data_IF_424163080315
#
_entry.id   IF_424163080315
#
_cell.length_a   1.000
_cell.length_b   1.000
_cell.length_c   1.000
_cell.angle_alpha   90.00
_cell.angle_beta   90.00
_cell.angle_gamma   90.00
#
_symmetry.space_group_name_H-M   'P 1'
#
loop_
_entity.id
_entity.type
_entity.pdbx_description
1 polymer ?
#
# COMPACT_ATOMS: atom_id res chain seq x y z
N UNK A 1 10.79 -13.63 5.30
CA UNK A 1 10.23 -12.67 5.24
C UNK A 1 10.26 -11.35 5.80
N UNK A 2 10.75 -10.38 4.79
CA UNK A 2 11.13 -8.73 5.46
C UNK A 2 10.11 -8.03 5.74
N UNK A 3 10.00 -7.48 6.88
CA UNK A 3 8.47 -6.41 6.59
C UNK A 3 8.62 -5.28 7.34
N UNK A 4 8.36 -4.52 6.87
CA UNK A 4 8.34 -3.09 7.56
C UNK A 4 7.31 -1.88 7.19
N UNK A 5 6.98 -1.13 8.31
CA UNK A 5 5.95 -0.21 8.32
C UNK A 5 6.00 1.10 9.22
N UNK A 6 5.52 1.82 8.34
CA UNK A 6 5.35 3.54 8.53
C UNK A 6 4.33 3.97 8.93
N UNK A 7 4.02 4.56 9.68
CA UNK A 7 2.24 4.46 10.30
C UNK A 7 1.54 3.57 9.58
N UNK A 8 0.56 3.75 9.23
CA UNK A 8 -0.37 3.08 8.55
C UNK A 8 -0.11 1.94 7.40
N UNK A 9 0.95 2.03 6.72
CA UNK A 9 1.66 1.50 5.44
C UNK A 9 2.74 1.02 5.86
N UNK A 10 3.00 -0.29 5.27
CA UNK A 10 3.92 -0.84 5.14
C UNK A 10 4.01 -1.59 4.25
N UNK A 11 5.13 -2.52 4.18
CA UNK A 11 5.58 -3.96 2.59
C UNK A 11 6.14 -5.21 3.50
N UNK A 12 5.85 -6.21 3.15
CA UNK A 12 7.01 -7.18 2.90
C UNK A 12 7.30 -7.65 1.38
N UNK A 13 8.73 -8.32 2.15
CA UNK A 13 9.27 -9.02 0.89
C UNK A 13 9.39 -10.55 1.28
N UNK A 14 8.96 -10.67 -0.53
CA UNK A 14 8.42 -12.10 0.06
C UNK A 14 8.91 -12.82 -1.71
N UNK A 15 9.68 -14.45 -0.66
CA UNK A 15 10.73 -15.15 -1.42
C UNK A 15 12.46 -15.13 -1.28
N UNK A 16 12.14 -13.94 -0.07
CA UNK A 16 13.73 -14.06 0.61
C UNK A 16 14.36 -14.82 1.44
N UNK A 17 13.54 -15.81 1.81
CA UNK A 17 14.05 -17.05 2.69
C UNK A 17 14.36 -18.42 1.53
N UNK A 18 13.55 -18.32 0.42
CA UNK A 18 14.08 -18.96 -0.97
C UNK A 18 15.02 -18.29 -1.66
N UNK A 19 16.90 -18.47 -1.15
CA UNK A 19 18.02 -17.97 -1.57
C UNK A 19 17.83 -18.68 -3.01
N UNK A 20 17.28 -19.94 -3.26
CA UNK A 20 17.47 -21.24 -4.57
C UNK A 20 16.72 -20.01 -5.97
N UNK A 21 15.87 -19.64 -5.28
CA UNK A 21 14.97 -19.01 -6.69
C UNK A 21 14.92 -17.14 -6.35
N UNK A 22 15.76 -16.35 -6.80
CA UNK A 22 16.15 -15.07 -6.53
C UNK A 22 14.93 -14.50 -7.07
N UNK A 23 14.90 -15.30 -8.73
CA UNK A 23 13.70 -14.50 -9.18
C UNK A 23 12.10 -14.43 -8.96
N UNK A 24 11.80 -14.87 -7.62
CA UNK A 24 10.86 -14.99 -6.86
C UNK A 24 10.43 -14.09 -5.73
N UNK A 25 11.40 -12.83 -5.94
CA UNK A 25 11.23 -11.81 -4.85
C UNK A 25 10.34 -10.99 -5.22
N UNK A 26 9.41 -10.43 -4.60
CA UNK A 26 8.71 -9.34 -4.48
C UNK A 26 8.30 -8.86 -3.38
N UNK A 27 7.89 -7.48 -3.91
CA UNK A 27 7.00 -6.32 -2.81
C UNK A 27 5.74 -6.44 -2.90
N UNK A 28 5.02 -6.60 -1.87
CA UNK A 28 3.75 -6.12 -1.87
C UNK A 28 3.09 -5.10 -0.67
N UNK A 29 2.55 -3.87 -0.61
CA UNK A 29 2.19 -3.02 -0.30
C UNK A 29 1.19 -3.59 0.39
N UNK A 30 1.15 -2.51 1.83
CA UNK A 30 -0.43 -2.96 2.63
C UNK A 30 -0.86 -2.19 3.54
N UNK A 31 -1.78 -2.20 4.53
CA UNK A 31 -2.70 -0.95 5.05
C UNK A 31 -3.01 -2.01 6.43
N UNK A 32 -2.07 -1.20 7.49
CA UNK A 32 -2.60 -1.41 8.56
C UNK A 32 -4.44 -1.32 9.45
N UNK A 33 -4.95 -1.89 9.28
CA UNK A 33 -6.87 -1.69 9.58
C UNK A 33 -6.37 -1.44 10.77
N UNK A 34 -6.11 -1.34 11.91
CA UNK A 34 -6.09 -1.33 13.51
C UNK A 34 -4.50 -1.76 13.87
N UNK A 35 -4.34 -0.98 14.93
CA UNK A 35 -3.04 -0.83 15.67
C UNK A 35 -3.31 -2.77 16.85
N UNK A 36 -4.55 -3.03 17.06
CA UNK A 36 -5.13 -4.00 17.71
C UNK A 36 -4.94 -5.05 17.14
N UNK A 37 -5.19 -5.27 15.90
CA UNK A 37 -5.57 -6.12 15.08
C UNK A 37 -4.64 -6.79 13.68
N UNK A 38 -3.61 -7.54 13.90
CA UNK A 38 -2.57 -7.79 12.93
C UNK A 38 -3.36 -8.44 11.32
N UNK A 39 -4.73 -9.26 12.25
CA UNK A 39 -5.56 -10.05 11.11
C UNK A 39 -6.19 -9.72 10.27
N UNK A 40 -6.14 -8.23 10.16
CA UNK A 40 -7.00 -7.29 9.07
C UNK A 40 -5.82 -6.06 8.50
N UNK A 41 -4.47 -6.46 8.14
CA UNK A 41 -3.60 -6.11 7.48
C UNK A 41 -4.40 -6.20 5.66
N UNK A 42 -4.51 -4.98 4.88
CA UNK A 42 -5.34 -5.34 3.81
C UNK A 42 -4.28 -4.95 2.66
N UNK A 43 -3.57 -6.18 2.12
CA UNK A 43 -2.67 -5.55 0.44
C UNK A 43 -3.65 -5.03 -0.23
N UNK A 44 -2.46 -3.88 -0.66
CA UNK A 44 -3.32 -2.58 -1.85
C UNK A 44 -2.64 -2.93 -2.87
N UNK A 45 -1.53 -3.39 -2.75
CA UNK A 45 -0.91 -3.76 -4.02
C UNK A 45 -0.95 -5.38 -4.99
N UNK A 46 -0.53 -5.15 -6.29
CA UNK A 46 -0.41 -6.47 -6.70
C UNK A 46 1.45 -6.89 -6.10
N UNK A 47 1.69 -8.07 -6.64
CA UNK A 47 3.54 -8.22 -6.63
C UNK A 47 4.03 -7.74 -7.19
N UNK A 48 4.87 -6.80 -6.80
CA UNK A 48 6.13 -5.99 -7.49
C UNK A 48 7.61 -6.52 -7.69
N UNK A 49 7.77 -6.94 -8.60
CA UNK A 49 8.94 -7.40 -8.92
C UNK A 49 10.64 -6.79 -9.41
N UNK A 50 9.82 -5.29 -9.78
CA UNK A 50 11.20 -4.42 -9.98
C UNK A 50 11.00 -3.00 -9.42
N UNK A 51 11.83 -2.09 -9.50
CA UNK A 51 12.01 -0.84 -8.71
C UNK A 51 11.46 0.01 -9.11
N UNK A 52 11.17 -0.41 -10.66
CA UNK A 52 10.18 0.54 -11.53
C UNK A 52 9.04 0.05 -11.39
N UNK A 53 8.10 -1.21 -10.80
CA UNK A 53 6.95 -1.55 -10.44
C UNK A 53 6.56 -0.91 -8.70
N UNK A 54 7.65 -0.59 -8.60
CA UNK A 54 7.37 -0.26 -7.30
C UNK A 54 7.47 1.78 -6.90
N UNK A 55 8.26 2.24 -8.05
CA UNK A 55 7.84 3.40 -8.17
C UNK A 55 6.80 3.87 -8.91
N UNK A 56 6.31 3.00 -9.73
CA UNK A 56 4.68 3.33 -10.57
C UNK A 56 3.51 3.35 -9.72
N UNK A 57 3.56 2.28 -8.77
CA UNK A 57 2.74 1.76 -7.82
C UNK A 57 2.37 3.00 -6.81
N UNK A 58 3.26 3.12 -6.43
CA UNK A 58 3.50 4.63 -5.41
C UNK A 58 3.24 5.89 -5.84
N UNK A 59 3.41 6.18 -7.27
CA UNK A 59 2.91 7.56 -8.21
C UNK A 59 2.15 7.44 -7.96
N UNK A 60 1.21 6.27 -8.63
CA UNK A 60 -0.34 6.07 -9.19
C UNK A 60 -1.08 6.38 -8.01
N UNK A 61 -0.54 5.48 -6.86
CA UNK A 61 -0.86 6.01 -5.44
C UNK A 61 -0.96 7.19 -5.10
N UNK A 62 -0.30 8.01 -5.13
CA UNK A 62 -0.29 9.27 -4.50
C UNK A 62 -1.12 9.70 -5.37
N UNK A 63 -1.05 10.10 -6.58
CA UNK A 63 -2.11 10.80 -7.37
C UNK A 63 -3.91 10.37 -7.33
N UNK A 64 -3.59 8.89 -7.32
CA UNK A 64 -5.35 8.77 -6.39
C UNK A 64 -5.57 9.12 -5.17
N UNK A 65 -4.42 9.48 -4.24
CA UNK A 65 -5.12 9.51 -2.93
C UNK A 65 -5.33 11.47 -3.17
N UNK A 66 -4.17 12.04 -3.97
CA UNK A 66 -4.53 13.18 -4.34
C UNK A 66 -5.93 13.88 -4.88
N UNK A 67 -6.43 13.25 -5.72
CA UNK A 67 -7.41 13.12 -6.87
C UNK A 67 -9.07 13.17 -5.66
N UNK A 68 -8.64 11.74 -4.59
CA UNK A 68 -9.92 11.72 -3.90
C UNK A 68 -9.77 12.74 -2.86
N UNK A 69 -8.59 13.23 -2.70
CA UNK A 69 -8.95 14.30 -1.20
C UNK A 69 -10.01 15.57 -2.21
N UNK A 70 -9.35 16.21 -3.42
CA UNK A 70 -10.76 17.32 -3.36
C UNK A 70 -12.15 16.54 -3.23
N UNK A 71 -12.33 15.35 -4.09
CA UNK A 71 -13.61 14.89 -4.08
C UNK A 71 -14.32 14.81 -2.51
N UNK A 72 -13.03 14.38 -1.65
CA UNK A 72 -13.49 14.16 0.18
C UNK A 72 -13.92 15.65 0.56
N UNK A 73 -13.30 16.11 0.46
CA UNK A 73 -13.43 17.94 1.14
C UNK A 73 -14.51 18.23 0.27
N UNK A 74 -14.92 18.32 -0.86
CA UNK A 74 -16.03 18.58 -1.73
C UNK A 74 -17.39 18.27 -0.95
N UNK A 75 -17.82 16.82 -0.85
CA UNK A 75 -18.50 15.84 -0.27
C UNK A 75 -18.70 16.15 1.40
N UNK A 76 -17.93 16.35 2.30
CA UNK A 76 -18.23 17.15 3.63
C UNK A 76 -18.86 17.99 3.53
N UNK A 77 -18.17 19.04 2.47
CA UNK A 77 -18.83 20.70 2.82
C UNK A 77 -20.31 20.58 1.90
N UNK A 78 -20.54 19.79 1.61
CA UNK A 78 -21.47 19.29 0.53
C UNK A 78 -22.83 19.15 1.71
N UNK A 79 -21.95 17.89 2.66
CA UNK A 79 -23.00 17.82 4.08
C UNK A 79 -23.41 18.53 5.04
N UNK A 80 -22.49 19.30 4.78
CA UNK A 80 -22.98 20.61 5.75
C UNK A 80 -23.55 21.71 5.64
N UNK A 81 -23.91 21.98 4.13
CA UNK A 81 -24.81 22.67 3.88
C UNK A 81 -26.04 22.46 3.28
N UNK A 82 -25.96 21.07 3.47
CA UNK A 82 -27.17 20.31 2.90
C UNK A 82 -27.89 20.04 4.20
#
# INVERSE_FOLDING_TARGET
MIEETKGRFGFHLIGDEDRRYPLHLNVQFYVKSSALSRKADLAISPHLETDTDIDQFVDDAIAALQAIRVDAKRALANAYEG
#
